data_IF_902793558789
#
_entry.id   IF_902793558789
#
_cell.length_a   1.000
_cell.length_b   1.000
_cell.length_c   1.000
_cell.angle_alpha   90.00
_cell.angle_beta   90.00
_cell.angle_gamma   90.00
#
_symmetry.space_group_name_H-M   'P 1'
#
loop_
_entity.id
_entity.type
_entity.pdbx_description
1 polymer ?
#
# COMPACT_ATOMS: atom_id res chain seq x y z
N UNK A 1 -3.35 -12.83 -10.62
CA UNK A 1 -4.43 -11.93 -9.30
C UNK A 1 -3.37 -10.86 -8.91
N UNK A 2 -3.51 -9.91 -8.89
CA UNK A 2 -2.76 -8.75 -9.07
C UNK A 2 -3.34 -7.29 -8.29
N UNK A 3 -2.30 -7.27 -7.00
CA UNK A 3 -2.59 -6.67 -5.72
C UNK A 3 -2.69 -5.19 -6.42
N UNK A 4 -2.12 -4.43 -7.47
CA UNK A 4 -2.08 -3.11 -8.07
C UNK A 4 -2.76 -3.18 -9.19
N UNK A 5 -2.83 -4.23 -10.24
CA UNK A 5 -3.21 -4.16 -11.68
C UNK A 5 -5.13 -3.18 -11.71
N UNK A 6 -5.32 -2.51 -12.04
CA UNK A 6 -6.47 -1.75 -12.05
C UNK A 6 -7.48 -2.27 -12.74
N UNK A 7 -7.79 -3.55 -13.62
CA UNK A 7 -7.94 -4.09 -14.30
C UNK A 7 -8.87 -5.45 -13.06
N UNK A 8 -8.04 -5.73 -12.84
CA UNK A 8 -8.58 -6.46 -11.63
C UNK A 8 -8.60 -6.29 -10.29
N UNK A 9 -8.50 -4.54 -10.44
CA UNK A 9 -9.11 -4.16 -8.90
C UNK A 9 -10.38 -3.71 -9.14
N UNK A 10 -10.98 -4.21 -7.78
CA UNK A 10 -12.70 -4.27 -7.40
C UNK A 10 -12.49 -3.08 -7.04
N UNK A 11 -11.77 -1.99 -6.69
CA UNK A 11 -11.69 -0.26 -6.19
C UNK A 11 -11.47 0.29 -7.22
N UNK A 12 -11.12 -0.13 -8.39
CA UNK A 12 -11.11 0.91 -9.80
C UNK A 12 -12.55 1.13 -10.34
N UNK A 13 -12.82 0.12 -10.38
CA UNK A 13 -14.55 0.19 -10.85
C UNK A 13 -15.84 1.11 -10.04
N UNK A 14 -16.25 2.35 -9.91
CA UNK A 14 -16.66 2.86 -9.35
C UNK A 14 -18.38 2.71 -9.33
N UNK A 15 -18.69 1.85 -10.21
CA UNK A 15 -20.03 1.26 -10.62
C UNK A 15 -19.89 -0.35 -9.87
N UNK A 16 -19.46 -0.81 -9.41
CA UNK A 16 -18.75 -1.91 -8.53
C UNK A 16 -18.56 -0.87 -7.04
N UNK A 17 -19.61 -0.43 -6.33
CA UNK A 17 -19.34 -0.23 -5.09
C UNK A 17 -19.66 -2.01 -4.68
N UNK A 18 -19.02 -2.30 -4.10
CA UNK A 18 -18.83 -4.53 -3.81
C UNK A 18 -20.14 -4.39 -2.95
N UNK A 19 -20.42 -5.62 -3.11
CA UNK A 19 -21.84 -5.56 -2.33
C UNK A 19 -21.46 -5.52 -1.04
N UNK A 20 -21.03 -4.89 -0.40
CA UNK A 20 -20.36 -4.56 1.66
C UNK A 20 -21.15 -5.15 2.09
N UNK A 21 -22.73 -5.15 2.02
CA UNK A 21 -23.80 -5.16 2.66
C UNK A 21 -23.73 -6.24 3.08
N UNK A 22 -23.27 -7.22 2.02
CA UNK A 22 -23.28 -8.92 2.37
C UNK A 22 -22.27 -9.39 3.34
N UNK A 23 -21.10 -8.70 3.55
CA UNK A 23 -20.10 -9.17 4.30
C UNK A 23 -20.63 -8.37 5.78
N UNK A 24 -21.64 -7.63 5.71
CA UNK A 24 -22.12 -6.94 7.77
C UNK A 24 -23.24 -7.45 7.79
N UNK A 25 -24.05 -8.35 7.06
CA UNK A 25 -25.04 -8.90 6.96
C UNK A 25 -25.10 -10.57 8.31
N UNK A 26 -23.78 -10.89 7.75
CA UNK A 26 -23.58 -12.39 8.22
C UNK A 26 -23.02 -11.98 9.97
N UNK A 27 -23.97 -12.33 11.05
CA UNK A 27 -23.67 -12.23 12.52
C UNK A 27 -22.20 -12.73 12.40
N UNK A 28 -21.56 -12.27 13.11
CA UNK A 28 -20.50 -12.66 13.85
C UNK A 28 -20.77 -14.60 14.78
N UNK A 29 -19.90 -15.66 13.92
CA UNK A 29 -19.69 -16.47 14.81
C UNK A 29 -19.35 -16.46 15.86
N UNK A 30 -20.30 -16.66 17.09
CA UNK A 30 -20.16 -16.81 18.77
C UNK A 30 -19.58 -18.25 18.63
N UNK A 31 -18.17 -18.03 18.76
CA UNK A 31 -17.43 -19.35 19.29
C UNK A 31 -16.33 -18.95 18.84
N UNK A 32 -15.36 -19.91 19.10
CA UNK A 32 -13.59 -19.70 18.66
C UNK A 32 -13.75 -20.44 17.47
N UNK A 33 -13.16 -19.14 16.59
CA UNK A 33 -13.04 -19.71 15.20
C UNK A 33 -12.53 -20.86 14.85
N UNK A 34 -13.46 -21.16 14.22
CA UNK A 34 -13.17 -22.93 13.49
C UNK A 34 -12.62 -22.70 11.95
N UNK A 35 -12.97 -21.48 11.73
CA UNK A 35 -12.34 -21.23 10.02
C UNK A 35 -11.10 -20.11 10.09
N UNK A 36 -9.96 -20.18 10.04
CA UNK A 36 -9.26 -18.92 9.64
C UNK A 36 -9.96 -17.39 8.45
N UNK A 37 -10.65 -17.91 7.84
CA UNK A 37 -11.68 -16.96 7.15
C UNK A 37 -12.21 -16.38 7.70
N UNK A 38 -12.80 -16.69 8.60
CA UNK A 38 -13.51 -15.61 9.67
C UNK A 38 -13.14 -14.27 10.49
N UNK A 39 -11.49 -14.57 10.37
CA UNK A 39 -11.46 -13.63 11.63
C UNK A 39 -11.11 -11.98 11.23
N UNK A 40 -11.34 -11.00 12.08
CA UNK A 40 -11.55 -9.78 11.41
C UNK A 40 -9.71 -9.69 11.06
N UNK A 41 -9.80 -9.36 9.98
CA UNK A 41 -8.52 -9.01 9.16
C UNK A 41 -7.44 -7.82 9.66
N UNK A 42 -5.98 -8.58 10.20
CA UNK A 42 -5.33 -8.19 11.20
C UNK A 42 -5.37 -7.38 12.47
N UNK A 43 -7.04 -8.28 13.20
CA UNK A 43 -7.55 -7.37 14.06
C UNK A 43 -7.91 -5.91 13.93
N UNK A 44 -7.97 -5.62 12.97
CA UNK A 44 -8.45 -4.36 12.73
C UNK A 44 -10.35 -3.90 12.11
N UNK A 45 -10.79 -2.99 12.82
CA UNK A 45 -11.82 -2.67 12.07
C UNK A 45 -12.00 -2.32 10.68
N UNK A 46 -13.14 -2.21 9.92
CA UNK A 46 -13.31 -2.16 8.23
C UNK A 46 -13.20 -1.05 7.82
N UNK A 47 -12.93 0.02 8.61
CA UNK A 47 -12.72 1.62 8.56
C UNK A 47 -11.31 1.21 8.35
N UNK A 48 -10.17 0.69 8.68
CA UNK A 48 -8.83 0.43 8.12
C UNK A 48 -9.01 -0.01 6.82
N UNK A 49 -9.55 -0.54 6.45
CA UNK A 49 -9.31 -1.31 5.25
C UNK A 49 -10.09 -0.34 3.88
N UNK A 50 -10.91 0.50 4.47
CA UNK A 50 -11.58 1.38 3.81
C UNK A 50 -10.47 2.55 3.39
N UNK A 51 -9.97 3.05 4.55
CA UNK A 51 -8.82 3.85 4.10
C UNK A 51 -7.56 3.42 3.47
N UNK A 52 -7.18 2.15 3.50
CA UNK A 52 -6.30 1.65 2.65
C UNK A 52 -7.05 1.97 1.14
N UNK A 53 -8.20 1.41 0.65
CA UNK A 53 -8.62 1.84 -0.27
C UNK A 53 -8.68 2.50 -1.06
N UNK A 54 -9.09 3.81 -0.33
CA UNK A 54 -9.08 5.28 -0.61
C UNK A 54 -7.63 6.09 -1.09
N UNK A 55 -6.31 5.40 0.11
CA UNK A 55 -5.34 5.96 -0.15
C UNK A 55 -4.63 5.38 -1.58
N UNK A 56 -5.26 3.92 -1.71
CA UNK A 56 -4.49 3.48 -3.04
C UNK A 56 -4.91 4.06 -4.15
N UNK A 57 -6.59 4.25 -3.99
CA UNK A 57 -7.16 4.65 -5.53
C UNK A 57 -6.45 6.55 -5.47
N UNK A 58 -6.61 7.33 -4.75
CA UNK A 58 -5.88 8.50 -4.80
C UNK A 58 -4.75 8.28 -5.04
N UNK A 59 -3.58 7.88 -4.72
CA UNK A 59 -2.84 7.32 -5.25
C UNK A 59 -2.41 7.42 -6.70
N UNK A 60 -3.38 6.24 -7.11
CA UNK A 60 -3.40 5.90 -8.53
C UNK A 60 -3.92 6.61 -9.81
N UNK A 61 -4.36 7.80 -9.10
CA UNK A 61 -4.69 9.21 -9.64
C UNK A 61 -3.68 9.83 -10.92
N UNK A 62 -3.81 9.65 -12.17
CA UNK A 62 -3.21 10.04 -13.35
C UNK A 62 -3.71 11.11 -13.99
N UNK A 63 -2.67 12.35 -14.00
CA UNK A 63 -3.19 13.56 -14.23
C UNK A 63 -2.58 14.81 -13.50
N UNK A 64 -2.54 15.87 -13.56
CA UNK A 64 -2.84 16.95 -13.07
C UNK A 64 -3.86 17.13 -11.64
N UNK A 65 -3.29 16.95 -10.12
CA UNK A 65 -4.42 16.90 -9.46
C UNK A 65 -5.69 18.45 -9.11
N UNK A 66 -6.38 17.70 -9.02
CA UNK A 66 -7.30 19.22 -9.03
C UNK A 66 -7.85 19.29 -8.01
N UNK A 67 -8.15 20.39 -7.01
CA UNK A 67 -8.39 20.97 -6.13
C UNK A 67 -9.31 19.54 -5.12
N UNK A 68 -10.03 18.89 -5.55
CA UNK A 68 -10.55 18.18 -4.89
C UNK A 68 -10.02 16.59 -4.15
N UNK A 69 -8.98 16.58 -5.65
CA UNK A 69 -7.76 15.71 -5.02
C UNK A 69 -6.83 15.97 -3.83
N UNK A 70 -6.70 17.52 -3.44
CA UNK A 70 -5.77 18.07 -2.94
C UNK A 70 -6.23 17.68 -1.40
N UNK A 71 -8.03 18.25 -1.52
CA UNK A 71 -8.56 17.70 -0.03
C UNK A 71 -8.58 16.78 0.01
N UNK A 72 -8.75 15.77 -0.87
CA UNK A 72 -9.31 14.41 -0.33
C UNK A 72 -8.06 13.52 0.28
N UNK A 73 -7.29 14.15 -0.85
CA UNK A 73 -5.41 13.95 0.46
C UNK A 73 -4.98 14.33 1.81
N UNK A 74 -5.43 15.49 2.24
CA UNK A 74 -5.34 16.23 3.31
C UNK A 74 -6.01 15.61 4.37
N UNK A 75 -7.93 15.69 3.97
CA UNK A 75 -8.76 14.53 4.89
C UNK A 75 -7.80 12.88 5.20
N UNK A 76 -7.41 12.59 3.92
CA UNK A 76 -6.76 11.15 4.12
C UNK A 76 -5.74 10.73 5.13
N UNK A 77 -4.69 11.85 4.85
CA UNK A 77 -3.71 12.18 5.63
C UNK A 77 -3.68 12.02 7.34
N UNK A 78 -4.79 13.08 7.21
CA UNK A 78 -5.30 13.82 8.90
C UNK A 78 -6.20 12.51 9.68
N UNK A 79 -6.73 11.53 8.66
CA UNK A 79 -7.32 10.02 9.20
C UNK A 79 -6.27 9.20 9.74
N UNK A 80 -5.23 9.13 8.80
CA UNK A 80 -4.39 8.12 8.89
C UNK A 80 -3.72 8.60 9.98
N UNK A 81 -3.00 9.89 10.39
CA UNK A 81 -2.60 10.18 11.42
C UNK A 81 -3.02 9.92 12.80
N UNK A 82 -4.75 9.94 12.76
CA UNK A 82 -5.62 9.57 13.96
C UNK A 82 -5.29 8.13 14.33
N UNK A 83 -5.21 6.99 13.32
CA UNK A 83 -5.38 5.91 13.33
C UNK A 83 -3.56 5.74 13.83
N UNK A 84 -2.66 6.30 13.78
CA UNK A 84 -1.13 6.02 14.10
C UNK A 84 -1.43 6.07 15.66
N UNK A 85 -1.63 7.22 15.86
CA UNK A 85 -2.01 7.60 17.33
C UNK A 85 -3.24 6.67 18.44
N UNK A 86 -4.05 5.78 17.62
CA UNK A 86 -4.60 4.76 17.99
C UNK A 86 -4.21 3.50 18.92
N UNK A 87 -4.39 3.34 20.22
CA UNK A 87 -3.63 1.86 20.99
C UNK A 87 -3.96 0.75 19.83
N UNK A 88 -5.19 0.48 19.70
CA UNK A 88 -5.32 -0.64 18.77
C UNK A 88 -4.75 -0.82 17.44
N UNK A 89 -3.89 0.60 16.73
CA UNK A 89 -3.12 0.20 15.78
C UNK A 89 -1.86 -0.45 16.12
N UNK A 90 -1.57 -0.41 17.21
CA UNK A 90 0.20 -0.83 17.78
C UNK A 90 0.13 -2.00 17.28
N UNK A 91 -0.44 -3.26 17.01
CA UNK A 91 -0.05 -4.40 15.99
C UNK A 91 1.10 -3.83 14.80
N UNK A 92 2.36 -4.80 15.17
CA UNK A 92 3.38 -4.26 13.76
C UNK A 92 2.26 -4.65 12.45
N UNK A 93 2.02 -5.28 12.35
CA UNK A 93 0.93 -5.53 11.00
C UNK A 93 0.04 -4.59 10.40
N UNK A 94 -0.78 -3.68 11.35
CA UNK A 94 -1.63 -2.97 11.37
C UNK A 94 -0.26 -1.30 10.95
N UNK A 95 0.73 -1.27 12.01
CA UNK A 95 1.75 -0.25 11.48
C UNK A 95 2.14 -0.48 10.28
N UNK A 96 2.47 -1.66 9.91
CA UNK A 96 3.46 -1.62 8.57
C UNK A 96 2.39 -1.02 7.54
N UNK A 97 1.22 -1.37 7.72
CA UNK A 97 0.07 -0.69 6.74
C UNK A 97 0.26 1.11 6.65
N UNK A 98 0.19 1.07 7.83
CA UNK A 98 -0.05 2.66 7.71
C UNK A 98 1.53 3.31 7.10
N UNK A 99 2.05 2.89 7.47
CA UNK A 99 3.82 3.15 6.84
C UNK A 99 3.35 3.15 5.12
N UNK A 100 2.99 2.08 4.85
CA UNK A 100 2.87 1.83 3.61
C UNK A 100 1.97 3.11 2.64
N UNK A 101 0.70 3.19 3.70
CA UNK A 101 -0.27 4.27 2.77
C UNK A 101 0.46 5.68 3.03
N UNK A 102 1.69 5.89 4.07
CA UNK A 102 1.86 7.40 4.29
C UNK A 102 2.96 7.57 2.80
N UNK A 103 3.52 6.16 2.43
CA UNK A 103 4.86 6.05 1.77
C UNK A 103 3.71 6.64 -0.04
N UNK A 104 2.83 6.01 -0.05
CA UNK A 104 1.65 6.10 -1.24
C UNK A 104 1.15 7.30 -1.16
N UNK A 105 0.80 8.27 -0.06
CA UNK A 105 0.41 9.45 -0.19
C UNK A 105 1.63 10.33 -0.54
N UNK A 106 3.02 10.12 -0.05
CA UNK A 106 3.68 10.57 -0.66
C UNK A 106 4.31 10.81 -1.61
N UNK A 107 3.51 10.20 -2.97
CA UNK A 107 4.28 10.14 -4.40
C UNK A 107 3.17 10.96 -5.01
N UNK A 108 1.97 11.53 -4.04
CA UNK A 108 1.15 12.43 -4.67
C UNK A 108 1.11 13.60 -3.92
N UNK A 109 1.85 14.05 -2.94
CA UNK A 109 2.04 14.94 -2.23
C UNK A 109 2.82 16.04 -3.25
N UNK A 110 2.02 17.05 -3.50
CA UNK A 110 2.40 18.50 -4.99
C UNK A 110 2.85 19.53 -3.95
N UNK A 111 3.20 19.68 -2.30
CA UNK A 111 3.43 20.84 -1.47
C UNK A 111 4.92 20.44 -1.00
N UNK A 112 5.31 19.13 -1.37
CA UNK A 112 6.59 18.55 -0.92
C UNK A 112 7.50 18.94 -2.17
N UNK A 113 8.77 19.23 -2.37
CA UNK A 113 9.56 19.25 -2.98
C UNK A 113 10.34 17.36 -3.46
N UNK A 114 10.34 16.98 -4.38
CA UNK A 114 11.06 15.67 -4.89
C UNK A 114 11.94 15.37 -3.71
N UNK A 115 12.92 16.02 -3.60
CA UNK A 115 13.91 15.77 -2.62
C UNK A 115 13.45 15.19 -1.03
N UNK A 116 12.64 16.41 -0.90
CA UNK A 116 11.68 16.01 0.53
C UNK A 116 10.91 14.69 0.53
N UNK A 117 10.16 14.70 -0.47
CA UNK A 117 9.60 13.21 -0.65
C UNK A 117 10.42 12.26 -0.35
N UNK A 118 11.36 11.81 -1.21
CA UNK A 118 11.80 11.00 -1.25
C UNK A 118 13.41 10.82 -0.24
N UNK A 119 13.09 11.94 0.69
CA UNK A 119 13.91 11.99 2.27
C UNK A 119 12.85 11.31 3.07
N UNK A 120 11.67 11.56 2.84
CA UNK A 120 10.60 11.30 3.64
C UNK A 120 10.23 9.36 3.34
N UNK A 121 10.27 9.11 2.10
CA UNK A 121 10.02 7.75 1.62
C UNK A 121 11.39 7.04 2.33
N UNK A 122 12.54 7.32 2.40
CA UNK A 122 13.67 6.60 2.56
C UNK A 122 13.59 6.66 4.48
N UNK A 123 12.88 7.36 5.04
CA UNK A 123 12.67 7.39 6.17
C UNK A 123 11.94 6.42 6.79
N UNK A 124 10.61 7.06 6.27
CA UNK A 124 9.57 5.70 6.28
C UNK A 124 10.01 3.91 6.03
N UNK A 125 10.53 3.92 4.58
CA UNK A 125 10.92 2.31 4.39
C UNK A 125 12.06 2.00 5.61
N UNK A 126 12.86 2.66 5.91
CA UNK A 126 13.62 1.87 7.42
C UNK A 126 13.11 1.64 8.58
N UNK A 127 11.63 2.91 8.90
CA UNK A 127 10.96 2.31 9.82
C UNK A 127 10.02 0.79 9.38
N UNK A 128 9.58 0.82 8.76
CA UNK A 128 8.79 -0.88 7.90
C UNK A 128 9.89 -2.09 7.81
N UNK A 129 11.26 -1.24 7.16
CA UNK A 129 12.07 -2.53 7.44
C UNK A 129 12.37 -3.37 9.06
N UNK A 130 12.26 -1.96 9.96
CA UNK A 130 12.40 -2.55 11.03
C UNK A 130 11.25 -3.82 11.54
N UNK A 131 10.32 -3.39 11.02
CA UNK A 131 8.80 -3.81 11.18
C UNK A 131 8.66 -5.61 10.66
N UNK A 132 9.34 -5.46 9.74
CA UNK A 132 9.44 -6.18 8.56
C UNK A 132 10.08 -7.78 8.96
N UNK A 133 11.72 -7.20 9.87
CA UNK A 133 12.15 -7.83 10.21
C UNK A 133 11.26 -9.03 12.08
N UNK A 134 10.66 -8.04 12.49
CA UNK A 134 10.16 -7.91 13.78
C UNK A 134 9.08 -9.09 13.72
N UNK A 135 8.07 -9.11 12.30
CA UNK A 135 6.60 -9.59 12.37
C UNK A 135 6.69 -11.14 12.13
N UNK A 136 6.37 -11.58 13.12
CA UNK A 136 6.31 -13.25 13.11
C UNK A 136 5.23 -13.75 12.08
N UNK A 137 5.47 -14.28 11.02
CA UNK A 137 4.81 -14.46 9.78
C UNK A 137 3.20 -15.72 10.13
N UNK A 138 3.53 -16.25 11.35
CA UNK A 138 2.20 -16.97 11.47
C UNK A 138 1.56 -16.41 12.65
N UNK A 139 1.66 -15.44 12.92
CA UNK A 139 0.55 -14.43 13.73
C UNK A 139 -0.39 -13.70 12.41
N UNK A 140 0.23 -13.57 11.25
CA UNK A 140 -1.40 -12.83 10.62
C UNK A 140 -1.29 -13.71 9.37
N UNK A 141 -2.51 -13.63 8.69
CA UNK A 141 -3.18 -14.11 7.51
C UNK A 141 -1.72 -14.13 6.15
N UNK A 142 -1.08 -14.62 5.74
CA UNK A 142 -0.61 -14.50 4.68
C UNK A 142 -0.71 -13.49 3.76
N UNK A 143 -1.94 -13.82 3.44
CA UNK A 143 -2.30 -13.01 2.54
C UNK A 143 -2.68 -11.14 2.59
N UNK A 144 -2.14 -10.79 3.57
CA UNK A 144 -2.61 -9.39 4.48
C UNK A 144 -1.35 -8.97 4.11
N UNK A 145 0.27 -9.76 4.33
CA UNK A 145 1.19 -8.58 4.49
C UNK A 145 1.68 -8.51 3.46
N UNK A 146 1.26 -8.93 2.49
CA UNK A 146 1.84 -9.16 1.01
C UNK A 146 1.66 -7.68 0.66
N UNK A 147 0.57 -6.85 0.86
CA UNK A 147 0.00 -5.53 0.33
C UNK A 147 1.27 -4.75 1.24
N UNK A 148 1.73 -4.55 2.16
CA UNK A 148 2.49 -3.33 2.26
C UNK A 148 4.16 -4.02 2.26
N UNK A 149 4.27 -4.91 2.12
CA UNK A 149 5.73 -5.93 1.34
C UNK A 149 6.00 -5.18 0.27
N UNK A 150 5.10 -5.09 -0.85
CA UNK A 150 4.95 -5.10 -2.12
C UNK A 150 5.08 -3.33 -2.23
N UNK A 151 4.54 -2.36 -1.14
CA UNK A 151 4.79 -0.84 -1.20
C UNK A 151 6.05 -0.49 -0.77
N UNK A 152 6.35 -1.58 0.07
CA UNK A 152 8.45 -1.01 0.67
C UNK A 152 8.74 -1.60 -0.13
N UNK A 153 8.75 -3.23 -0.59
CA UNK A 153 9.38 -3.44 -1.66
C UNK A 153 10.21 -2.49 -3.19
N UNK A 154 8.36 -2.05 -3.69
CA UNK A 154 8.92 -0.75 -4.38
C UNK A 154 9.97 0.21 -4.45
N UNK A 155 9.97 0.83 -3.25
CA UNK A 155 11.08 1.67 -3.02
C UNK A 155 12.33 1.64 -2.20
N UNK A 156 12.46 0.08 -2.05
CA UNK A 156 13.99 -0.34 -1.78
C UNK A 156 14.70 -0.06 -2.73
N UNK A 157 15.82 0.04 -2.09
CA UNK A 157 17.18 0.88 -3.19
C UNK A 157 18.07 -0.10 -3.01
N UNK A 158 18.70 -0.73 -1.58
CA UNK A 158 19.91 -0.83 -1.19
C UNK A 158 19.73 -2.00 -1.25
N UNK A 159 20.78 -2.86 -1.45
CA UNK A 159 20.81 -4.35 -1.41
C UNK A 159 20.40 -5.34 -0.61
N UNK A 160 20.59 -4.41 0.96
CA UNK A 160 20.02 -4.85 2.23
C UNK A 160 17.67 -5.12 2.45
N UNK A 161 18.43 -3.79 1.78
CA UNK A 161 16.49 -3.56 1.84
C UNK A 161 15.58 -4.30 0.91
N UNK A 162 16.72 -4.74 0.02
CA UNK A 162 15.53 -5.83 -1.02
C UNK A 162 15.61 -7.00 -0.79
N UNK A 163 16.79 -7.39 0.34
CA UNK A 163 17.17 -8.54 0.87
C UNK A 163 15.96 -8.50 1.76
N UNK A 164 16.04 -8.27 2.68
CA UNK A 164 15.10 -7.99 3.49
C UNK A 164 13.42 -8.26 3.12
N UNK A 165 12.99 -7.10 2.43
CA UNK A 165 11.64 -7.72 2.27
C UNK A 165 11.58 -9.32 1.29
N UNK A 166 12.90 -9.43 0.30
CA UNK A 166 12.34 -10.19 -0.47
C UNK A 166 12.82 -11.37 0.58
N UNK A 167 13.19 -11.80 1.66
CA UNK A 167 13.33 -13.19 2.64
C UNK A 167 11.81 -13.02 3.42
N UNK A 168 11.19 -11.79 3.58
CA UNK A 168 9.91 -11.99 4.32
C UNK A 168 8.72 -12.46 3.16
N UNK A 169 8.53 -11.91 2.10
CA UNK A 169 8.14 -12.65 1.18
C UNK A 169 8.08 -13.96 0.30
N UNK A 170 9.29 -14.27 0.77
CA UNK A 170 9.72 -16.04 0.63
C UNK A 170 9.00 -16.78 1.54
N UNK A 171 9.07 -16.40 2.94
CA UNK A 171 8.82 -16.86 4.60
C UNK A 171 6.86 -16.67 4.29
N UNK A 172 6.71 -15.82 3.45
CA UNK A 172 4.96 -15.55 3.81
C UNK A 172 4.34 -16.79 2.29
N UNK A 173 5.00 -17.32 1.98
CA UNK A 173 5.03 -17.93 0.61
C UNK A 173 4.55 -19.49 0.55
N UNK A 174 3.41 -19.80 1.86
CA UNK A 174 2.52 -21.26 1.16
C UNK A 174 1.93 -21.22 -0.35
N UNK A 175 1.92 -19.91 -1.37
CA UNK A 175 1.63 -20.16 -2.36
C UNK A 175 3.35 -19.42 -3.00
N UNK A 176 3.76 -20.60 -3.85
CA UNK A 176 4.83 -20.13 -4.64
C UNK A 176 4.89 -19.02 -5.68
N UNK A 177 3.80 -19.11 -6.19
CA UNK A 177 3.16 -18.52 -7.53
C UNK A 177 3.17 -17.16 -7.10
N UNK A 178 2.39 -16.52 -6.45
CA UNK A 178 2.40 -15.20 -6.00
C UNK A 178 3.46 -14.80 -5.63
N UNK A 179 4.27 -15.07 -4.49
CA UNK A 179 5.81 -14.56 -3.92
C UNK A 179 6.61 -14.60 -5.61
N UNK A 180 6.47 -15.36 -6.42
CA UNK A 180 7.21 -15.41 -6.94
C UNK A 180 6.67 -14.34 -8.48
N UNK A 181 5.65 -14.12 -8.30
CA UNK A 181 5.22 -12.83 -9.48
C UNK A 181 5.36 -11.57 -8.62
N UNK A 182 5.08 -11.45 -7.01
CA UNK A 182 5.87 -10.25 -6.47
C UNK A 182 7.10 -9.73 -6.77
N UNK A 183 7.86 -10.74 -6.33
CA UNK A 183 9.29 -10.77 -6.64
C UNK A 183 9.99 -10.64 -8.09
N UNK A 184 9.57 -10.88 -9.03
CA UNK A 184 9.42 -10.93 -10.50
C UNK A 184 8.82 -9.45 -11.00
N UNK A 185 8.04 -8.64 -10.66
CA UNK A 185 7.14 -7.46 -10.84
C UNK A 185 8.23 -6.38 -9.48
N UNK A 186 8.59 -6.67 -8.82
CA UNK A 186 9.73 -5.78 -8.01
C UNK A 186 10.65 -5.40 -8.56
N UNK A 187 11.37 -6.47 -9.46
CA UNK A 187 12.48 -6.37 -9.95
C UNK A 187 12.47 -5.37 -10.95
N UNK A 188 11.32 -5.56 -11.86
CA UNK A 188 11.24 -4.95 -12.84
C UNK A 188 10.51 -3.23 -12.71
N UNK A 189 9.76 -3.07 -11.81
CA UNK A 189 9.78 -1.29 -10.76
C UNK A 189 11.64 -1.01 -10.80
N UNK A 190 12.08 -1.78 -9.98
CA UNK A 190 13.43 -1.47 -9.75
C UNK A 190 14.50 -1.14 -11.11
N UNK A 191 14.34 -1.77 -11.93
CA UNK A 191 15.13 -1.66 -13.12
C UNK A 191 14.66 -0.16 -14.06
N UNK A 192 13.69 -0.07 -13.68
CA UNK A 192 13.13 1.00 -14.59
C UNK A 192 13.44 2.74 -14.51
N UNK A 193 13.52 2.64 -13.28
CA UNK A 193 13.69 4.29 -12.73
C UNK A 193 14.81 4.43 -11.39
N UNK A 194 15.39 5.37 -11.21
CA UNK A 194 16.17 5.72 -10.14
C UNK A 194 15.28 6.31 -9.02
N UNK A 195 14.05 7.89 -9.62
CA UNK A 195 13.42 8.15 -8.54
C UNK A 195 12.24 7.38 -8.10
N UNK A 196 12.07 7.15 -6.58
CA UNK A 196 11.06 6.92 -5.77
C UNK A 196 9.62 6.40 -6.12
N UNK A 197 9.34 8.05 -6.45
CA UNK A 197 7.99 8.70 -6.62
C UNK A 197 7.69 7.65 -7.90
N UNK A 198 8.52 7.63 -9.11
CA UNK A 198 8.11 6.85 -10.06
C UNK A 198 8.02 5.95 -10.08
N UNK A 199 8.49 4.85 -9.06
CA UNK A 199 8.51 3.33 -8.26
C UNK A 199 7.34 3.11 -8.00
N UNK A 200 6.95 3.82 -7.44
CA UNK A 200 5.45 4.20 -7.15
C UNK A 200 4.30 4.50 -7.94
N UNK A 201 4.47 5.10 -9.26
CA UNK A 201 3.41 5.21 -10.11
C UNK A 201 3.56 3.87 -11.01
N UNK A 202 4.75 3.14 -10.97
CA UNK A 202 4.77 1.55 -11.63
C UNK A 202 4.34 0.99 -10.99
N UNK A 203 4.10 1.29 -10.06
CA UNK A 203 3.66 0.15 -9.22
C UNK A 203 2.46 -0.07 -9.29
N UNK A 204 1.81 1.37 -9.15
CA UNK A 204 -0.10 1.66 -9.54
C UNK A 204 -0.26 1.46 -10.86
N UNK A 205 0.48 1.04 -11.74
CA UNK A 205 -0.23 0.97 -12.74
C UNK A 205 -0.55 2.52 -13.72
N UNK A 206 0.06 3.56 -12.96
CA UNK A 206 -0.22 4.74 -13.93
C UNK A 206 1.34 4.96 -14.76
N UNK A 207 0.55 5.22 -16.07
CA UNK A 207 1.36 5.10 -17.44
C UNK A 207 1.81 7.25 -17.54
N UNK A 208 3.36 6.90 -17.30
CA UNK A 208 3.86 8.42 -17.39
C UNK A 208 4.43 8.44 -18.53
N UNK A 209 4.10 8.07 -19.74
CA UNK A 209 3.86 8.41 -20.91
C UNK A 209 3.39 9.86 -21.37
N UNK A 210 2.92 10.62 -20.28
CA UNK A 210 2.05 11.91 -20.59
C UNK A 210 2.59 12.99 -19.80
N UNK A 211 3.65 12.70 -18.99
CA UNK A 211 4.29 13.58 -17.84
C UNK A 211 5.10 14.26 -17.94
N UNK A 212 5.88 14.08 -18.99
CA UNK A 212 6.70 14.83 -19.80
C UNK A 212 6.63 16.30 -20.49
N UNK A 213 5.27 16.27 -21.12
CA UNK A 213 4.97 17.16 -22.18
C UNK A 213 4.22 18.47 -21.86
N UNK A 214 3.86 19.06 -20.62
CA UNK A 214 2.91 19.45 -20.17
C UNK A 214 3.28 20.72 -18.72
N UNK A 215 4.77 20.76 -18.16
CA UNK A 215 4.83 21.70 -17.46
C UNK A 215 6.22 22.88 -18.23
N UNK A 216 5.34 22.61 -19.12
CA UNK A 216 6.16 24.30 -20.03
C UNK A 216 4.90 24.43 -20.93
N UNK A 217 4.02 25.21 -20.46
CA UNK A 217 3.07 26.13 -21.30
C UNK A 217 1.76 25.93 -20.27
N UNK A 218 1.51 27.41 -19.15
CA UNK A 218 0.78 28.23 -18.66
C UNK A 218 1.02 29.25 -17.84
N UNK A 219 1.67 29.94 -18.40
CA UNK A 219 1.63 31.47 -17.56
C UNK A 219 1.00 31.81 -16.12
#
# INVERSE_FOLDING_TARGET
>A
MMLFDPTFDALSNPDRRMYLDRYFTEREPNGPAEDPSTQPILGTSYQFFLLIADVTRLARAAGPFCHADIFTWQRLHEELLQWERNPQAQNEGCMLYILAMRILLLRIDISAPPEEAEGRISFLLRQGLGLVQSIDPDQFLFGYLLWPLTVLGSVAVTADEIRIVNVKIALLGSRRALASWVRSHLDKIRTTTSSLRMRLGYLLGVDHSQTGARLFLEY
#
